data_IF_465136558065
#
_entry.id   IF_465136558065
#
_cell.length_a   1.000
_cell.length_b   1.000
_cell.length_c   1.000
_cell.angle_alpha   90.00
_cell.angle_beta   90.00
_cell.angle_gamma   90.00
#
_symmetry.space_group_name_H-M   'P 1'
#
loop_
_entity.id
_entity.type
_entity.pdbx_description
1 polymer ?
#
# COMPACT_ATOMS: atom_id res chain seq x y z
N UNK A 1 1.77 26.45 -6.68
CA UNK A 1 2.08 24.59 -6.86
C UNK A 1 1.32 23.93 -8.24
N UNK A 2 2.18 23.39 -8.73
CA UNK A 2 1.27 22.46 -9.98
C UNK A 2 0.16 22.09 -9.97
N UNK A 3 -0.93 21.81 -10.67
CA UNK A 3 -2.11 21.05 -10.39
C UNK A 3 -1.69 19.87 -11.11
N UNK A 4 -1.45 18.41 -10.25
CA UNK A 4 -1.56 17.50 -10.92
C UNK A 4 -3.02 16.78 -10.98
N UNK A 5 -4.45 17.08 -10.53
CA UNK A 5 -5.13 16.16 -10.28
C UNK A 5 -5.69 15.71 -8.66
N UNK A 6 -6.52 15.71 -8.35
CA UNK A 6 -7.30 15.05 -7.23
C UNK A 6 -6.42 13.59 -7.37
N UNK A 7 -5.74 13.67 -5.71
CA UNK A 7 -5.20 12.44 -5.27
C UNK A 7 -6.62 11.39 -4.20
N UNK A 8 -7.34 10.31 -4.98
CA UNK A 8 -7.72 9.74 -3.79
C UNK A 8 -6.88 8.83 -2.52
N UNK A 9 -6.66 9.32 -1.28
CA UNK A 9 -5.84 8.04 -0.49
C UNK A 9 -6.54 7.49 0.03
N UNK A 10 -6.14 6.24 -0.15
CA UNK A 10 -7.35 4.86 0.53
C UNK A 10 -6.66 3.96 1.81
N UNK A 11 -7.09 4.65 2.74
CA UNK A 11 -6.96 4.01 3.93
C UNK A 11 -7.83 3.17 4.67
N UNK A 12 -7.35 2.07 5.00
CA UNK A 12 -8.27 1.00 5.55
C UNK A 12 -7.65 1.03 6.85
N UNK A 13 -8.88 0.48 8.14
CA UNK A 13 -8.36 0.75 8.95
C UNK A 13 -8.82 -0.48 10.15
N UNK A 14 -8.56 -1.00 10.88
CA UNK A 14 -9.15 -1.83 12.00
C UNK A 14 -8.41 -1.65 13.44
N UNK A 15 -8.80 -1.25 14.33
CA UNK A 15 -8.65 -1.26 16.07
C UNK A 15 -7.20 -0.69 15.57
N UNK A 16 -7.42 0.57 15.48
CA UNK A 16 -5.95 1.77 15.18
C UNK A 16 -6.08 3.29 15.66
N UNK A 17 -6.81 3.08 17.07
CA UNK A 17 -6.74 4.23 17.95
C UNK A 17 -5.70 4.51 18.33
N UNK A 18 -4.30 3.60 18.59
CA UNK A 18 -3.47 4.71 18.62
C UNK A 18 -2.22 4.62 17.60
N UNK A 19 -2.18 5.05 16.62
CA UNK A 19 -1.76 5.35 15.34
C UNK A 19 -2.28 5.62 14.56
N UNK A 20 -3.51 6.15 14.26
CA UNK A 20 -4.42 6.42 13.01
C UNK A 20 -4.08 8.28 13.14
N UNK A 21 -3.87 8.77 14.30
CA UNK A 21 -3.85 10.04 13.89
C UNK A 21 -2.37 10.52 14.09
N UNK A 22 -1.26 9.62 13.80
CA UNK A 22 -0.02 9.89 13.27
C UNK A 22 -0.05 9.81 11.60
N UNK A 23 -1.07 8.76 10.91
CA UNK A 23 -1.36 8.75 9.70
C UNK A 23 -2.32 9.76 9.35
N UNK A 24 -3.04 10.29 9.86
CA UNK A 24 -3.97 11.51 9.39
C UNK A 24 -2.80 12.72 9.42
N UNK A 25 -2.08 13.04 10.19
CA UNK A 25 -1.12 14.03 10.56
C UNK A 25 -0.40 14.08 9.41
N UNK A 26 0.40 12.91 9.11
CA UNK A 26 1.41 12.23 7.58
C UNK A 26 0.67 13.00 6.73
N UNK A 27 -0.27 13.17 6.52
CA UNK A 27 -1.38 13.39 5.18
C UNK A 27 -1.61 14.58 4.74
N UNK A 28 -2.01 15.24 6.11
CA UNK A 28 -1.96 16.44 6.62
C UNK A 28 -1.22 18.02 6.03
N UNK A 29 0.29 17.01 6.40
CA UNK A 29 1.61 17.58 6.38
C UNK A 29 2.10 17.43 4.87
N UNK A 30 1.38 16.87 3.69
CA UNK A 30 1.41 16.95 2.85
C UNK A 30 1.62 17.73 2.08
N UNK A 31 3.06 18.57 1.00
CA UNK A 31 3.26 19.75 0.40
C UNK A 31 1.95 19.83 -0.88
N UNK A 32 1.75 18.75 -1.69
CA UNK A 32 0.78 18.58 -2.41
C UNK A 32 -0.75 18.63 -1.75
N UNK A 33 -1.59 19.32 -2.00
CA UNK A 33 -2.87 19.71 -1.34
C UNK A 33 -3.84 19.28 -1.35
N UNK A 34 -4.24 18.78 -2.74
CA UNK A 34 -5.03 18.38 -3.46
C UNK A 34 -5.34 16.97 -3.87
N UNK A 35 -5.83 16.52 -2.28
CA UNK A 35 -6.11 15.41 -1.82
C UNK A 35 -7.33 15.13 -1.58
N UNK A 36 -8.24 13.34 -1.07
CA UNK A 36 -8.99 13.53 -0.53
C UNK A 36 -8.75 12.09 0.25
N UNK A 37 -8.92 11.78 1.35
CA UNK A 37 -7.93 10.98 2.64
C UNK A 37 -10.01 9.86 2.67
N UNK A 38 -10.08 8.62 2.03
CA UNK A 38 -10.94 7.90 2.59
C UNK A 38 -10.72 6.94 3.23
N UNK A 39 -10.83 7.15 4.63
CA UNK A 39 -11.08 6.02 5.82
C UNK A 39 -12.14 5.40 5.88
N UNK A 40 -11.89 3.94 5.56
CA UNK A 40 -13.06 2.78 6.06
C UNK A 40 -12.53 2.20 6.83
N UNK A 41 -13.88 2.11 7.43
CA UNK A 41 -13.10 0.86 9.10
C UNK A 41 -13.57 0.00 8.92
N UNK A 42 -13.10 -1.21 9.36
CA UNK A 42 -13.67 -2.43 9.59
C UNK A 42 -14.18 -3.20 10.50
N UNK A 43 -15.52 -1.93 10.82
CA UNK A 43 -15.82 -2.04 12.45
C UNK A 43 -15.28 -2.49 13.64
N UNK A 44 -14.15 -1.53 13.68
CA UNK A 44 -13.69 -1.14 14.72
C UNK A 44 -14.28 -1.34 16.44
N UNK A 45 -13.94 -1.71 16.83
CA UNK A 45 -14.69 -1.76 18.25
C UNK A 45 -13.86 -0.93 19.60
N UNK A 46 -12.67 -0.55 19.35
CA UNK A 46 -11.93 0.59 20.21
C UNK A 46 -11.92 1.79 20.02
N UNK A 47 -11.29 2.50 19.88
CA UNK A 47 -11.86 4.07 20.16
C UNK A 47 -11.46 5.19 18.96
N UNK A 48 -10.83 3.95 17.91
CA UNK A 48 -10.63 5.02 16.40
C UNK A 48 -11.71 5.71 15.62
N UNK A 49 -12.53 5.55 15.88
CA UNK A 49 -13.91 6.90 15.30
C UNK A 49 -13.67 8.15 15.97
N UNK A 50 -13.36 7.58 17.34
CA UNK A 50 -13.58 9.15 18.65
C UNK A 50 -12.13 9.74 18.27
N UNK A 51 -10.82 8.84 17.68
CA UNK A 51 -9.59 9.72 17.71
C UNK A 51 -9.89 10.27 16.25
N UNK A 52 -10.52 9.54 15.42
CA UNK A 52 -11.01 10.42 13.90
C UNK A 52 -11.56 11.62 13.72
N UNK A 53 -12.61 11.38 14.56
CA UNK A 53 -13.75 13.08 14.51
C UNK A 53 -13.63 14.15 14.47
N UNK A 54 -12.54 14.79 15.22
CA UNK A 54 -11.69 15.63 15.16
C UNK A 54 -11.01 16.32 13.97
N UNK A 55 -10.51 15.48 13.47
CA UNK A 55 -9.73 15.50 12.39
C UNK A 55 -11.03 15.99 10.92
N UNK A 56 -12.06 15.18 11.11
CA UNK A 56 -13.40 15.31 9.94
C UNK A 56 -13.77 16.52 10.26
N UNK A 57 -13.96 16.70 11.24
CA UNK A 57 -14.93 18.21 11.97
C UNK A 57 -13.54 18.94 11.59
N UNK A 58 -12.53 19.55 11.24
CA UNK A 58 -11.77 20.47 11.10
C UNK A 58 -10.70 20.45 9.97
N UNK A 59 -11.43 18.98 8.97
CA UNK A 59 -11.02 19.13 7.32
C UNK A 59 -11.85 18.04 6.48
N UNK A 60 -12.16 18.86 5.75
CA UNK A 60 -13.52 18.54 4.68
C UNK A 60 -13.30 16.95 3.82
N UNK A 61 -11.60 17.61 3.45
CA UNK A 61 -10.84 16.18 2.42
C UNK A 61 -10.89 14.63 3.34
N UNK A 62 -11.04 14.71 4.55
CA UNK A 62 -10.85 13.64 5.65
C UNK A 62 -12.34 12.98 5.85
N UNK A 63 -12.57 11.62 4.41
CA UNK A 63 -14.21 11.45 4.95
C UNK A 63 -13.83 9.91 5.68
N UNK A 64 -14.82 9.21 6.74
CA UNK A 64 -14.86 8.25 7.16
C UNK A 64 -16.04 7.88 6.32
N UNK A 65 -16.18 5.89 6.72
CA UNK A 65 -17.18 5.41 6.95
C UNK A 65 -16.74 4.03 7.37
N UNK A 66 -17.84 3.95 7.97
CA UNK A 66 -17.64 1.99 8.88
C UNK A 66 -18.39 0.74 8.03
N UNK A 67 -17.64 -0.01 7.92
CA UNK A 67 -18.38 -1.37 7.44
C UNK A 67 -19.32 -1.73 8.42
N UNK A 68 -20.69 -2.69 8.01
CA UNK A 68 -21.45 -3.23 8.71
C UNK A 68 -21.24 -4.20 9.56
N UNK A 69 -19.48 -4.53 9.17
CA UNK A 69 -19.24 -6.07 10.20
C UNK A 69 -17.93 -5.98 9.49
N UNK A 70 -17.35 -6.60 10.50
CA UNK A 70 -15.68 -7.01 10.02
C UNK A 70 -15.64 -7.66 8.73
N UNK A 71 -15.11 -7.34 7.32
CA UNK A 71 -15.38 -8.12 6.39
C UNK A 71 -13.54 -8.23 6.01
N UNK A 72 -12.52 -7.87 6.62
CA UNK A 72 -11.38 -8.01 6.15
C UNK A 72 -10.51 -6.94 5.31
N UNK A 73 -9.73 -6.58 5.20
CA UNK A 73 -8.91 -5.76 4.75
C UNK A 73 -8.87 -5.56 2.83
N UNK A 74 -9.49 -6.75 2.27
CA UNK A 74 -9.23 -6.80 1.10
C UNK A 74 -10.67 -5.83 0.85
N UNK A 75 -12.03 -6.25 1.12
CA UNK A 75 -13.41 -5.63 1.86
C UNK A 75 -13.40 -4.00 1.86
N UNK A 76 -12.66 -3.78 2.72
CA UNK A 76 -12.81 -2.46 3.25
C UNK A 76 -11.92 -1.43 2.49
N UNK A 77 -10.41 -2.27 1.54
CA UNK A 77 -10.04 -1.09 1.05
C UNK A 77 -11.29 -0.86 -0.47
N UNK A 78 -11.77 -2.14 -0.92
CA UNK A 78 -12.20 -2.18 -1.93
C UNK A 78 -13.71 -1.01 -1.67
N UNK A 79 -14.45 -0.84 -0.55
CA UNK A 79 -15.15 0.12 -0.08
C UNK A 79 -14.59 1.19 -0.05
N UNK A 80 -13.26 1.56 0.27
CA UNK A 80 -13.15 3.05 0.35
C UNK A 80 -12.67 3.30 -1.27
N UNK A 81 -12.40 2.59 -2.05
CA UNK A 81 -12.01 2.73 -3.12
C UNK A 81 -13.11 2.83 -4.46
N UNK A 82 -14.39 2.31 -4.15
CA UNK A 82 -15.65 3.32 -4.48
C UNK A 82 -15.74 4.45 -4.24
N UNK A 83 -15.48 4.76 -3.17
CA UNK A 83 -15.95 6.28 -2.83
C UNK A 83 -14.93 6.96 -3.65
N UNK A 84 -13.95 6.80 -3.98
CA UNK A 84 -12.43 7.42 -4.85
C UNK A 84 -13.08 8.45 -6.05
N UNK A 85 -12.61 9.70 -6.17
CA UNK A 85 -13.21 10.55 -7.07
C UNK A 85 -12.12 11.01 -8.34
N UNK A 86 -10.56 11.01 -7.34
CA UNK A 86 -9.21 11.57 -7.20
C UNK A 86 -8.68 10.78 -8.75
N UNK A 87 -8.06 11.80 -9.47
CA UNK A 87 -7.72 11.06 -10.83
C UNK A 87 -6.25 9.53 -10.61
N UNK A 88 -5.72 10.01 -9.44
CA UNK A 88 -4.34 9.35 -8.37
C UNK A 88 -4.79 8.69 -7.87
N UNK A 89 -4.84 7.38 -7.47
CA UNK A 89 -5.25 6.33 -5.99
C UNK A 89 -3.84 6.38 -5.59
N UNK A 90 -3.42 6.24 -4.51
CA UNK A 90 -2.67 5.94 -3.74
C UNK A 90 -2.91 5.07 -2.13
N UNK A 91 -2.08 4.56 -1.78
CA UNK A 91 -2.30 3.96 -0.32
C UNK A 91 -1.76 3.88 0.73
N UNK A 92 -2.38 4.21 1.92
CA UNK A 92 -1.91 4.12 3.07
C UNK A 92 -2.18 3.40 4.10
N UNK A 93 -2.03 2.67 4.59
CA UNK A 93 -2.27 1.84 6.14
C UNK A 93 -2.40 2.56 7.34
N UNK A 94 -3.38 2.34 7.95
CA UNK A 94 -3.54 3.38 9.39
C UNK A 94 -2.55 3.39 9.99
N UNK A 95 -1.64 2.90 10.39
CA UNK A 95 -0.53 2.79 11.16
C UNK A 95 0.83 2.74 10.47
N UNK A 96 0.52 3.11 9.38
CA UNK A 96 1.66 3.96 8.65
C UNK A 96 2.04 5.44 7.85
N UNK A 97 3.13 6.35 8.36
CA UNK A 97 3.50 7.04 7.83
C UNK A 97 3.69 8.07 6.29
N UNK A 98 3.66 8.55 6.12
CA UNK A 98 4.26 9.05 4.73
C UNK A 98 4.96 10.63 4.95
N UNK A 99 6.43 10.96 4.52
CA UNK A 99 6.97 12.35 4.33
C UNK A 99 6.45 13.03 3.57
N UNK A 100 6.35 14.38 4.04
CA UNK A 100 6.09 15.45 3.63
C UNK A 100 6.21 15.84 2.07
N UNK A 101 7.08 15.10 1.67
CA UNK A 101 7.10 15.44 -0.18
C UNK A 101 6.47 14.50 -1.13
N UNK A 102 5.97 13.67 -0.37
CA UNK A 102 5.67 12.08 -0.87
C UNK A 102 4.85 12.27 -2.24
N UNK A 103 3.47 13.17 -1.97
CA UNK A 103 2.63 13.51 -2.91
C UNK A 103 3.14 14.33 -3.97
N UNK A 104 3.84 15.21 -3.61
CA UNK A 104 4.30 16.24 -4.68
C UNK A 104 4.88 15.64 -5.84
N UNK A 105 6.17 14.51 -5.10
CA UNK A 105 7.46 14.16 -5.76
C UNK A 105 7.30 12.72 -6.77
N UNK A 106 6.22 12.00 -6.26
CA UNK A 106 6.04 10.93 -6.80
C UNK A 106 4.68 11.28 -8.00
N UNK A 107 3.77 12.26 -8.33
CA UNK A 107 3.14 13.09 -8.75
C UNK A 107 4.36 13.59 -9.77
N UNK A 108 4.85 14.21 -9.35
CA UNK A 108 6.11 15.26 -10.40
C UNK A 108 7.08 13.91 -11.71
N UNK A 109 7.35 13.15 -10.71
CA UNK A 109 7.87 12.11 -11.33
C UNK A 109 7.43 11.13 -12.04
N UNK A 110 6.20 10.88 -12.01
CA UNK A 110 4.53 10.16 -12.98
C UNK A 110 4.28 11.23 -14.10
N UNK A 111 4.17 12.33 -13.81
CA UNK A 111 4.17 13.00 -15.17
C UNK A 111 4.86 13.43 -15.88
N UNK A 112 6.34 13.67 -15.56
CA UNK A 112 7.59 13.51 -16.13
C UNK A 112 7.49 12.82 -17.38
N UNK A 113 7.39 11.42 -16.87
CA UNK A 113 7.93 10.23 -17.91
C UNK A 113 6.51 9.93 -18.31
N UNK A 114 5.33 9.97 -18.21
CA UNK A 114 4.27 9.73 -18.43
C UNK A 114 3.97 8.20 -18.14
N UNK A 115 4.22 8.18 -16.74
CA UNK A 115 4.06 6.81 -16.04
C UNK A 115 2.77 6.60 -15.44
N UNK A 116 1.78 5.34 -15.31
CA UNK A 116 0.66 5.92 -14.85
C UNK A 116 0.84 4.34 -13.66
N UNK A 117 1.78 4.23 -13.42
CA UNK A 117 1.86 3.16 -12.01
C UNK A 117 3.49 3.14 -11.42
N UNK A 118 3.38 3.71 -10.28
CA UNK A 118 4.68 3.89 -9.83
C UNK A 118 4.51 3.50 -7.98
N UNK A 119 5.69 3.28 -7.60
CA UNK A 119 6.25 3.42 -5.83
C UNK A 119 7.49 3.73 -5.92
N UNK A 120 7.32 4.06 -4.46
CA UNK A 120 8.69 4.75 -4.02
C UNK A 120 9.75 3.69 -2.83
N UNK A 121 10.44 3.96 -2.30
CA UNK A 121 11.23 3.37 -1.00
C UNK A 121 10.98 3.56 -0.03
N UNK A 122 10.56 3.19 1.29
CA UNK A 122 10.37 2.84 2.48
C UNK A 122 11.26 2.75 3.24
N UNK A 123 11.49 3.41 4.40
CA UNK A 123 12.12 2.93 6.21
C UNK A 123 11.14 2.19 6.59
N UNK A 124 12.00 1.43 7.85
CA UNK A 124 11.07 0.82 8.83
C UNK A 124 10.93 1.73 10.07
N UNK A 125 9.94 1.93 10.77
CA UNK A 125 9.73 2.30 12.20
C UNK A 125 9.33 0.97 12.93
N UNK A 126 9.81 1.67 14.30
CA UNK A 126 9.31 0.46 15.31
C UNK A 126 7.54 1.27 15.76
N UNK A 127 7.17 0.87 17.21
CA UNK A 127 5.41 1.19 17.22
C UNK A 127 5.73 2.50 17.76
N UNK A 128 6.42 2.93 18.23
CA UNK A 128 6.68 4.68 18.83
C UNK A 128 7.11 5.78 17.95
N UNK A 129 7.80 4.79 16.61
CA UNK A 129 7.71 6.00 15.34
C UNK A 129 9.33 6.24 15.37
N UNK A 130 10.22 5.27 16.49
CA UNK A 130 11.74 5.12 15.78
C UNK A 130 11.99 4.37 14.43
N UNK A 131 13.24 5.00 14.22
CA UNK A 131 13.55 4.41 12.76
C UNK A 131 14.66 3.41 13.33
N UNK A 132 14.06 2.03 12.41
CA UNK A 132 14.58 1.18 12.74
C UNK A 132 16.34 0.80 11.83
N UNK A 133 17.16 1.52 11.28
CA UNK A 133 17.61 1.56 10.51
C UNK A 133 17.92 0.59 9.10
N UNK A 134 16.34 0.49 8.72
CA UNK A 134 15.89 -0.77 7.50
C UNK A 134 15.46 0.10 6.63
N UNK A 135 16.10 0.35 5.54
CA UNK A 135 15.47 0.47 4.23
C UNK A 135 15.06 -0.26 2.99
N UNK A 136 14.39 0.02 2.41
CA UNK A 136 13.14 -1.37 1.53
C UNK A 136 13.47 -0.30 0.39
N UNK A 137 13.79 -0.96 -1.30
CA UNK A 137 13.65 -0.64 -2.07
C UNK A 137 13.30 -1.41 -3.16
N UNK A 138 13.23 -1.71 -4.34
CA UNK A 138 13.00 -2.64 -5.64
C UNK A 138 13.82 -2.26 -6.49
N UNK A 139 13.27 -2.63 -7.70
CA UNK A 139 13.88 -2.48 -9.13
C UNK A 139 13.39 -1.44 -10.01
N UNK A 140 14.11 -0.71 -11.05
CA UNK A 140 13.70 0.56 -11.20
C UNK A 140 12.59 0.62 -12.24
N UNK A 141 12.54 -0.77 -13.15
CA UNK A 141 11.16 -0.93 -13.64
C UNK A 141 10.59 -2.41 -13.50
N UNK A 142 9.39 -2.79 -13.27
CA UNK A 142 8.46 -3.69 -13.16
C UNK A 142 7.78 -3.85 -14.15
N UNK A 143 7.80 -5.03 -15.24
CA UNK A 143 6.93 -5.55 -16.13
C UNK A 143 5.90 -6.32 -15.74
N UNK A 144 4.91 -6.55 -16.33
CA UNK A 144 4.41 -8.15 -16.05
C UNK A 144 4.58 -9.08 -15.64
N UNK A 145 5.95 -9.64 -16.29
CA UNK A 145 6.58 -10.66 -15.73
C UNK A 145 7.58 -10.26 -14.31
N UNK A 146 7.76 -9.42 -14.69
CA UNK A 146 8.70 -9.01 -13.30
C UNK A 146 7.85 -8.75 -11.98
N UNK A 147 7.06 -8.52 -11.77
CA UNK A 147 5.58 -8.36 -10.68
C UNK A 147 4.70 -10.15 -10.76
N UNK A 148 5.14 -10.73 -11.59
CA UNK A 148 4.85 -12.06 -11.45
C UNK A 148 5.99 -12.72 -10.57
N UNK A 149 7.09 -12.48 -11.06
CA UNK A 149 8.22 -13.34 -9.80
C UNK A 149 7.99 -13.13 -8.55
N UNK A 150 7.80 -11.47 -8.24
CA UNK A 150 7.70 -10.57 -6.87
C UNK A 150 6.63 -9.72 -6.66
N UNK A 151 5.96 -9.75 -5.50
CA UNK A 151 5.51 -8.64 -4.64
C UNK A 151 6.84 -7.33 -4.88
N UNK A 152 6.99 -6.41 -5.68
CA UNK A 152 8.40 -5.61 -5.69
C UNK A 152 7.38 -4.28 -4.45
N UNK A 153 6.42 -4.01 -4.89
CA UNK A 153 6.01 -2.20 -4.22
C UNK A 153 5.39 -3.19 -2.50
N UNK A 154 5.98 -2.00 -1.91
CA UNK A 154 4.96 -2.27 -0.50
C UNK A 154 3.96 -1.01 -0.95
N UNK A 155 2.57 -1.96 -0.18
CA UNK A 155 1.31 -1.08 -0.87
C UNK A 155 1.10 0.55 -0.12
N UNK A 156 2.08 1.06 1.01
CA UNK A 156 2.09 2.44 1.21
C UNK A 156 2.79 3.37 0.36
N UNK A 157 3.68 2.58 -0.46
CA UNK A 157 4.64 3.79 -1.69
C UNK A 157 3.56 3.35 -3.09
N UNK A 158 2.73 3.11 -3.40
CA UNK A 158 1.90 3.02 -4.74
C UNK A 158 1.11 3.89 -4.61
N UNK A 159 0.92 4.42 -5.76
CA UNK A 159 0.32 5.31 -6.87
C UNK A 159 -0.20 4.94 -8.18
N UNK A 160 -1.61 5.00 -8.67
CA UNK A 160 -1.77 5.26 -9.77
C UNK A 160 -2.58 5.67 -10.66
N UNK A 161 -2.55 5.81 -11.96
CA UNK A 161 -3.83 6.95 -12.69
C UNK A 161 -4.78 5.91 -12.93
N UNK A 162 -5.74 6.49 -11.81
CA UNK A 162 -7.17 5.92 -12.34
C UNK A 162 -7.55 6.20 -13.20
N UNK A 163 -7.33 7.33 -14.37
CA UNK A 163 -8.05 7.38 -15.70
C UNK A 163 -7.67 6.86 -16.70
N UNK A 164 -6.22 6.38 -16.28
CA UNK A 164 -5.87 5.47 -17.70
C UNK A 164 -5.82 3.88 -17.40
N UNK A 165 -5.69 3.55 -15.66
CA UNK A 165 -5.99 2.04 -15.02
C UNK A 165 -7.13 1.63 -15.16
N UNK A 166 -8.21 2.83 -14.70
CA UNK A 166 -9.11 2.40 -14.06
C UNK A 166 -9.61 2.11 -12.78
N UNK A 167 -10.82 1.86 -12.15
CA UNK A 167 -10.92 1.35 -10.72
C UNK A 167 -10.76 -0.01 -10.86
N UNK A 168 -9.55 -0.87 -10.41
CA UNK A 168 -9.23 -1.91 -9.61
C UNK A 168 -9.84 -2.07 -8.37
N UNK A 169 -10.27 -3.17 -8.31
CA UNK A 169 -10.85 -3.95 -6.63
C UNK A 169 -9.81 -4.78 -6.96
N UNK A 170 -9.50 -4.88 -5.52
CA UNK A 170 -8.68 -5.52 -4.69
C UNK A 170 -9.67 -7.53 -5.04
N UNK A 171 -9.07 -8.22 -4.89
CA UNK A 171 -9.39 -10.03 -5.05
C UNK A 171 -9.75 -10.29 -3.30
N UNK A 172 -10.92 -10.88 -2.89
CA UNK A 172 -11.41 -10.78 -1.57
C UNK A 172 -10.36 -12.32 -0.95
N UNK A 173 -9.35 -12.12 -0.98
CA UNK A 173 -8.19 -12.60 -0.27
C UNK A 173 -7.43 -12.28 1.02
N UNK A 174 -7.55 -13.10 1.98
CA UNK A 174 -7.48 -13.05 3.29
C UNK A 174 -5.79 -11.91 3.29
N UNK A 175 -4.94 -12.97 2.80
CA UNK A 175 -3.05 -12.14 2.15
C UNK A 175 -2.94 -11.93 0.99
N UNK A 176 -1.82 -11.18 0.45
CA UNK A 176 -1.50 -10.91 -1.14
C UNK A 176 -2.84 -10.06 -1.43
N UNK A 177 -3.86 -9.54 -1.06
CA UNK A 177 -5.13 -8.87 -1.87
C UNK A 177 -4.49 -7.54 -2.33
N UNK A 178 -3.41 -6.84 -2.11
CA UNK A 178 -2.63 -5.76 -2.66
C UNK A 178 -2.15 -6.31 -3.65
N UNK A 179 -0.78 -7.61 -3.65
CA UNK A 179 0.10 -7.89 -4.71
C UNK A 179 -1.21 -9.05 -5.94
N UNK A 180 -2.55 -9.00 -5.56
CA UNK A 180 -3.25 -9.53 -6.63
C UNK A 180 -3.96 -8.26 -7.51
N UNK A 181 -3.79 -7.20 -6.72
CA UNK A 181 -4.06 -5.68 -7.50
C UNK A 181 -3.36 -5.18 -8.12
N UNK A 182 -1.90 -4.93 -8.02
CA UNK A 182 -0.71 -5.06 -8.76
C UNK A 182 -0.67 -6.44 -9.82
N UNK A 183 -0.56 -7.22 -9.82
CA UNK A 183 -1.09 -8.51 -11.17
C UNK A 183 -1.68 -7.86 -12.18
N UNK A 184 -2.87 -6.98 -11.66
CA UNK A 184 -3.70 -6.82 -12.34
C UNK A 184 -3.64 -5.50 -13.14
N UNK A 185 -3.12 -4.85 -12.39
CA UNK A 185 -2.73 -3.17 -13.51
C UNK A 185 -1.31 -3.63 -14.33
N UNK A 186 -0.55 -4.23 -13.76
CA UNK A 186 0.51 -5.37 -14.44
C UNK A 186 0.27 -5.61 -15.64
N UNK A 187 -1.30 -5.71 -15.99
CA UNK A 187 -1.58 -6.49 -17.00
C UNK A 187 -1.09 -5.16 -18.06
N UNK A 188 -1.25 -4.59 -18.01
CA UNK A 188 -1.03 -3.33 -19.04
C UNK A 188 -0.29 -1.82 -18.77
N UNK A 189 -0.12 -2.00 -17.60
CA UNK A 189 0.68 -0.81 -17.58
C UNK A 189 2.19 -1.06 -16.53
N UNK A 190 2.96 -1.05 -16.55
CA UNK A 190 4.31 -1.12 -15.83
C UNK A 190 4.92 -0.57 -14.80
N UNK A 191 5.39 -0.63 -13.39
CA UNK A 191 5.49 -0.08 -12.57
C UNK A 191 6.86 0.47 -12.45
N UNK A 192 7.06 1.73 -12.31
CA UNK A 192 8.26 2.59 -12.07
C UNK A 192 8.60 2.77 -10.54
N UNK A 193 9.90 2.60 -10.10
CA UNK A 193 10.44 3.27 -8.86
C UNK A 193 11.28 4.63 -8.69
N UNK A 194 10.66 5.46 -8.07
CA UNK A 194 10.54 6.64 -7.79
C UNK A 194 12.40 6.09 -6.37
N UNK A 195 13.50 6.01 -6.81
CA UNK A 195 14.14 6.07 -6.02
C UNK A 195 14.17 7.04 -5.02
N UNK A 196 13.31 7.69 -3.91
CA UNK A 196 13.44 8.23 -3.16
C UNK A 196 12.51 7.21 -1.54
N UNK A 197 13.57 7.29 -0.42
CA UNK A 197 12.22 7.19 0.60
C UNK A 197 11.62 8.44 1.35
N UNK A 198 9.77 8.22 1.02
CA UNK A 198 9.17 8.79 0.69
C UNK A 198 7.92 8.15 1.76
N UNK A 199 7.89 6.70 2.59
CA UNK A 199 6.99 6.47 3.43
C UNK A 199 7.89 5.70 4.47
N UNK A 200 6.96 5.56 5.46
CA UNK A 200 7.74 4.68 6.94
C UNK A 200 6.50 3.43 7.55
N UNK A 201 7.32 2.47 7.02
CA UNK A 201 6.33 1.57 7.44
C UNK A 201 6.74 1.25 8.95
N UNK A 202 5.54 0.59 9.45
CA UNK A 202 5.20 0.62 11.13
C UNK A 202 5.62 -0.95 11.11
N UNK A 203 6.59 -1.35 12.27
CA UNK A 203 6.62 -3.13 12.54
C UNK A 203 6.37 -3.09 13.89
N UNK A 204 6.28 -4.33 13.71
CA UNK A 204 6.13 -5.01 15.37
C UNK A 204 4.62 -4.92 15.97
N UNK A 205 3.74 -4.32 15.97
CA UNK A 205 2.36 -4.47 15.82
C UNK A 205 1.39 -5.61 16.22
N UNK A 206 0.91 -5.54 17.41
CA UNK A 206 0.71 -6.34 17.94
C UNK A 206 -0.75 -6.67 17.14
N UNK A 207 -0.74 -8.36 16.00
CA UNK A 207 -1.83 -8.43 15.34
C UNK A 207 -1.65 -8.70 13.98
N UNK A 208 -0.35 -7.80 13.91
CA UNK A 208 0.25 -7.63 12.31
C UNK A 208 0.52 -8.95 11.34
N UNK A 209 -0.13 -9.05 10.22
CA UNK A 209 -0.37 -9.83 9.63
C UNK A 209 1.24 -9.88 9.03
N UNK A 210 2.20 -9.80 9.32
CA UNK A 210 3.89 -10.20 8.54
C UNK A 210 4.49 -11.14 9.83
N UNK A 211 4.00 -11.70 10.63
CA UNK A 211 4.58 -12.36 11.61
C UNK A 211 4.05 -14.25 11.07
N UNK A 212 3.90 -14.53 10.13
CA UNK A 212 3.17 -15.80 9.91
C UNK A 212 5.14 -16.62 9.63
N UNK A 213 4.94 -18.25 9.86
CA UNK A 213 5.85 -19.32 8.98
C UNK A 213 5.55 -19.36 7.61
N UNK A 214 6.76 -19.80 7.07
CA UNK A 214 7.12 -19.99 5.63
C UNK A 214 5.74 -20.90 5.16
N UNK A 215 5.40 -22.02 5.70
CA UNK A 215 4.53 -22.82 5.31
C UNK A 215 2.92 -22.23 4.87
N UNK A 216 2.88 -21.49 6.03
CA UNK A 216 1.83 -20.62 5.39
C UNK A 216 1.78 -19.51 4.72
N UNK A 217 2.92 -18.86 4.13
CA UNK A 217 3.20 -17.90 3.14
C UNK A 217 3.11 -18.42 2.14
N UNK A 218 4.07 -19.78 1.75
CA UNK A 218 3.54 -21.07 0.93
C UNK A 218 1.99 -21.11 0.39
N UNK A 219 1.06 -21.27 1.19
CA UNK A 219 -0.48 -21.75 0.83
C UNK A 219 -1.15 -20.18 0.60
N UNK A 220 -0.38 -19.17 1.06
CA UNK A 220 -0.78 -18.46 0.47
C UNK A 220 -0.77 -17.72 -0.90
N UNK A 221 0.49 -17.76 -1.00
CA UNK A 221 1.02 -17.49 -2.44
C UNK A 221 0.50 -18.63 -3.44
N UNK A 222 0.53 -19.94 -3.12
CA UNK A 222 -0.08 -20.88 -3.72
C UNK A 222 -1.93 -20.22 -4.40
N UNK A 223 -2.65 -20.19 -3.91
CA UNK A 223 -3.64 -19.31 -3.38
C UNK A 223 -3.83 -18.10 -4.13
N UNK A 224 -3.20 -17.31 -4.05
CA UNK A 224 -2.97 -16.55 -5.14
C UNK A 224 -3.32 -16.67 -6.30
N UNK A 225 -2.11 -17.71 -7.02
CA UNK A 225 -1.94 -18.15 -8.37
C UNK A 225 -2.91 -18.87 -8.48
N UNK A 226 -3.58 -19.63 -7.89
CA UNK A 226 -4.76 -21.18 -8.22
C UNK A 226 -5.95 -20.10 -8.03
N UNK A 227 -6.22 -20.17 -6.88
CA UNK A 227 -7.69 -19.54 -6.92
C UNK A 227 -8.12 -18.09 -7.55
N UNK A 228 -7.02 -17.01 -7.51
CA UNK A 228 -7.33 -15.66 -8.21
C UNK A 228 -6.91 -15.58 -9.16
N UNK A 229 -5.64 -16.26 -9.90
CA UNK A 229 -5.43 -15.92 -11.20
C UNK A 229 -5.54 -17.20 -12.34
N UNK A 230 -6.15 -18.30 -11.42
CA UNK A 230 -6.83 -19.23 -12.35
C UNK A 230 -5.84 -20.16 -12.81
N UNK A 231 -4.60 -20.25 -11.89
CA UNK A 231 -3.75 -21.09 -13.07
C UNK A 231 -4.10 -22.45 -12.73
N UNK A 232 -3.44 -23.34 -13.12
CA UNK A 232 -3.24 -25.02 -13.17
C UNK A 232 -2.08 -25.00 -12.47
N UNK A 233 -2.35 -26.43 -11.14
CA UNK A 233 -1.45 -26.58 -10.38
C UNK A 233 0.12 -26.59 -10.46
N UNK A 234 0.70 -26.96 -11.73
CA UNK A 234 1.93 -26.85 -12.25
C UNK A 234 2.13 -25.59 -12.52
N UNK A 235 1.75 -24.54 -13.07
CA UNK A 235 2.14 -22.81 -12.39
C UNK A 235 1.93 -22.28 -11.73
N UNK A 236 0.55 -22.60 -10.63
CA UNK A 236 0.75 -22.05 -9.39
C UNK A 236 1.92 -22.70 -8.57
N UNK A 237 2.34 -23.77 -8.56
CA UNK A 237 3.53 -24.22 -7.82
C UNK A 237 4.63 -23.74 -8.21
N UNK A 238 5.13 -23.33 -9.30
CA UNK A 238 5.84 -22.74 -10.20
C UNK A 238 6.00 -21.04 -10.14
N UNK A 239 5.10 -20.41 -9.94
CA UNK A 239 5.39 -19.17 -9.28
C UNK A 239 5.04 -18.70 -8.06
N UNK A 240 4.91 -19.85 -7.19
CA UNK A 240 4.70 -19.93 -5.25
C UNK A 240 6.60 -20.67 -5.35
N UNK A 241 7.48 -20.92 -5.84
CA UNK A 241 8.44 -21.29 -6.12
C UNK A 241 9.46 -19.99 -6.29
N UNK A 242 8.93 -19.63 -6.94
CA UNK A 242 10.04 -18.07 -7.61
C UNK A 242 9.68 -16.94 -7.05
N UNK A 243 8.09 -16.81 -6.47
CA UNK A 243 7.99 -16.18 -5.37
C UNK A 243 9.08 -15.88 -4.15
N UNK A 244 9.11 -17.14 -3.81
CA UNK A 244 10.07 -17.44 -1.95
C UNK A 244 11.31 -17.15 -3.01
N UNK A 245 12.01 -17.60 -3.90
CA UNK A 245 13.67 -17.29 -4.42
C UNK A 245 13.47 -15.41 -4.52
N UNK A 246 13.00 -14.76 -4.88
CA UNK A 246 12.86 -13.80 -5.56
C UNK A 246 12.47 -13.08 -4.24
N UNK A 247 11.81 -13.49 -2.80
CA UNK A 247 11.82 -12.88 -1.74
C UNK A 247 13.08 -12.63 -1.29
N UNK A 248 13.81 -13.83 -1.52
CA UNK A 248 15.05 -14.14 -0.64
C UNK A 248 15.93 -12.96 -1.49
N UNK A 249 16.27 -13.04 -2.34
CA UNK A 249 16.65 -12.30 -3.01
C UNK A 249 16.69 -10.82 -3.00
N UNK A 250 15.67 -10.31 -2.93
CA UNK A 250 14.78 -8.87 -2.12
C UNK A 250 15.52 -8.47 -1.04
N UNK A 251 15.60 -9.36 -0.20
CA UNK A 251 16.04 -9.45 1.10
C UNK A 251 17.68 -9.31 1.17
N UNK A 252 18.39 -9.59 0.19
CA UNK A 252 20.06 -9.52 -0.54
C UNK A 252 19.89 -8.23 -0.92
N UNK A 253 19.44 -7.71 -1.65
CA UNK A 253 19.52 -6.74 -2.74
C UNK A 253 19.02 -5.91 -2.44
N UNK A 254 17.70 -5.42 -1.87
CA UNK A 254 16.81 -4.28 -2.06
C UNK A 254 16.52 -4.12 -0.45
N UNK A 255 17.15 -5.01 0.25
CA UNK A 255 17.36 -4.39 1.95
C UNK A 255 18.38 -3.57 2.43
N UNK A 256 18.38 -2.25 2.67
CA UNK A 256 20.11 -1.77 3.06
C UNK A 256 19.56 -1.41 4.58
N UNK A 257 20.67 -1.76 5.22
CA UNK A 257 20.72 -1.78 7.09
C UNK A 257 21.62 -0.76 7.13
N UNK A 258 21.43 0.12 7.87
CA UNK A 258 22.28 1.20 7.91
C UNK A 258 22.25 1.00 9.66
N UNK A 259 23.25 1.02 9.77
CA UNK A 259 24.05 1.43 11.31
C UNK A 259 23.44 2.56 11.86
N UNK A 260 22.90 2.48 12.68
CA UNK A 260 22.74 3.87 13.62
C UNK A 260 24.18 4.11 14.20
N UNK A 261 24.19 5.15 14.28
CA UNK A 261 25.36 5.72 14.38
C UNK A 261 24.99 6.44 16.02
#
# INVERSE_FOLDING_TARGET
>A
MQNYGLVSIITPTWACADFIAETIKSIQSQTYQNWELLIQDDCSKDNTLNVVKPFMEADNRIKYECNPQNSGAAITRNNALRRATGRWIAFLDSDDLWEPEKLEKQLAFMIKHDYDFSYTRYQEIDNYGHEMGIEVSGPKHVTKLGMFAFCWPGCLTVMYNREKVGLVQIADIKKNNDYAMWLKICRSFDCYLLDEVLARYRRGRTGSISSHGYFTLMRWHYKLWHDVERMNMVSSIFWTCMNLACGLFKKIVFIEKKEND
#
